data_IF_182308858368
#
_entry.id   IF_182308858368
#
_cell.length_a   1.000
_cell.length_b   1.000
_cell.length_c   1.000
_cell.angle_alpha   90.00
_cell.angle_beta   90.00
_cell.angle_gamma   90.00
#
_symmetry.space_group_name_H-M   'P 1'
#
loop_
_entity.id
_entity.type
_entity.pdbx_description
1 polymer ?
#
# COMPACT_ATOMS: atom_id res chain seq x y z
N UNK A 1 -10.36 -9.97 3.92
CA UNK A 1 -8.60 -10.36 4.18
C UNK A 1 -8.91 -11.08 2.60
N UNK A 2 -10.26 -11.77 2.30
CA UNK A 2 -10.09 -12.94 1.18
C UNK A 2 -9.83 -11.96 -0.08
N UNK A 3 -10.34 -10.89 -0.52
CA UNK A 3 -10.73 -9.85 -1.65
C UNK A 3 -9.19 -9.42 -1.95
N UNK A 4 -7.92 -9.24 -0.83
CA UNK A 4 -6.49 -8.80 -0.87
C UNK A 4 -6.20 -9.94 -1.38
N UNK A 5 -6.01 -11.56 -1.23
CA UNK A 5 -5.36 -12.30 -1.06
C UNK A 5 -5.95 -12.72 -2.48
N UNK A 6 -7.16 -12.76 -3.14
CA UNK A 6 -7.72 -13.04 -4.27
C UNK A 6 -7.05 -12.24 -5.19
N UNK A 7 -7.07 -10.88 -4.81
CA UNK A 7 -6.48 -10.12 -5.95
C UNK A 7 -4.89 -10.40 -6.47
N UNK A 8 -4.17 -10.54 -5.15
CA UNK A 8 -2.34 -10.99 -5.01
C UNK A 8 -2.36 -12.49 -5.99
N UNK A 9 -3.47 -13.31 -5.94
CA UNK A 9 -3.42 -14.33 -6.90
C UNK A 9 -3.48 -14.03 -8.17
N UNK A 10 -4.63 -13.17 -8.37
CA UNK A 10 -4.80 -13.11 -9.68
C UNK A 10 -3.62 -12.43 -10.49
N UNK A 11 -2.58 -11.68 -9.62
CA UNK A 11 -1.52 -11.14 -10.34
C UNK A 11 -0.35 -11.80 -10.16
N UNK A 12 0.17 -12.79 -9.64
CA UNK A 12 1.09 -13.85 -9.20
C UNK A 12 0.40 -14.50 -10.49
N UNK A 13 -0.83 -15.23 -11.09
CA UNK A 13 -1.00 -15.89 -11.98
C UNK A 13 -0.83 -15.47 -13.27
N UNK A 14 -0.65 -13.85 -13.59
CA UNK A 14 -0.30 -13.03 -14.58
C UNK A 14 0.93 -12.60 -14.89
N UNK A 15 1.37 -13.08 -14.20
CA UNK A 15 3.25 -12.68 -13.13
C UNK A 15 3.30 -11.22 -13.66
N UNK A 16 2.52 -10.40 -12.98
CA UNK A 16 2.76 -9.05 -12.93
C UNK A 16 3.46 -8.61 -11.34
N UNK A 17 4.83 -8.28 -12.05
CA UNK A 17 5.52 -7.55 -10.75
C UNK A 17 4.53 -6.68 -10.02
N UNK A 18 4.30 -6.70 -8.72
CA UNK A 18 3.62 -5.80 -7.76
C UNK A 18 4.79 -6.14 -6.53
N UNK A 19 3.75 -4.84 -5.43
CA UNK A 19 4.03 -5.54 -3.88
C UNK A 19 2.66 -4.45 -3.30
N UNK A 20 2.15 -5.43 -2.19
CA UNK A 20 1.11 -5.33 -1.59
C UNK A 20 1.61 -4.89 0.10
N UNK A 21 1.36 -3.94 0.83
CA UNK A 21 1.61 -3.44 2.02
C UNK A 21 0.47 -3.54 3.02
N UNK A 22 0.20 -4.17 3.99
CA UNK A 22 -0.54 -4.08 4.91
C UNK A 22 -0.50 -3.47 5.98
N UNK A 23 -1.42 -2.03 6.43
CA UNK A 23 -1.07 -1.63 7.44
C UNK A 23 -1.56 -2.07 8.55
N UNK A 24 -1.53 -2.92 9.80
CA UNK A 24 -2.40 -3.57 10.92
C UNK A 24 -3.22 -2.39 11.87
N UNK A 25 -4.13 -2.45 12.34
CA UNK A 25 -4.71 -1.66 13.36
C UNK A 25 -5.00 -0.01 12.80
N UNK A 26 -5.32 0.18 11.57
CA UNK A 26 -5.84 1.36 10.94
C UNK A 26 -6.88 1.09 10.09
N UNK A 27 -7.81 2.00 9.98
CA UNK A 27 -8.79 2.15 8.97
C UNK A 27 -9.03 2.54 7.90
N UNK A 28 -9.36 2.38 6.60
CA UNK A 28 -9.95 3.20 5.31
C UNK A 28 -9.69 4.31 5.58
N UNK A 29 -8.90 5.45 4.71
CA UNK A 29 -8.72 6.51 4.98
C UNK A 29 -7.64 6.89 5.92
N UNK A 30 -6.93 6.46 6.19
CA UNK A 30 -5.74 6.56 6.99
C UNK A 30 -5.03 7.58 6.87
N UNK A 31 -5.16 7.93 5.55
CA UNK A 31 -4.21 8.83 5.26
C UNK A 31 -4.57 10.66 5.14
N UNK A 32 -5.66 11.05 5.19
CA UNK A 32 -6.96 11.48 5.44
C UNK A 32 -6.34 12.22 6.46
N UNK A 33 -5.48 13.58 6.94
CA UNK A 33 -5.14 14.48 7.48
C UNK A 33 -6.94 14.97 8.35
N UNK A 34 -6.65 14.87 9.94
CA UNK A 34 -8.40 15.65 10.30
C UNK A 34 -9.33 14.45 9.88
N UNK A 35 -9.24 13.82 9.53
CA UNK A 35 -10.41 12.64 9.81
C UNK A 35 -10.39 12.14 10.93
N UNK A 36 -11.40 11.18 11.31
CA UNK A 36 -11.34 10.28 12.73
C UNK A 36 -10.15 9.29 12.28
N UNK A 37 -10.38 8.69 11.06
CA UNK A 37 -9.34 7.93 10.85
C UNK A 37 -7.80 7.62 10.48
N UNK A 38 -7.57 8.86 10.63
CA UNK A 38 -6.27 9.25 10.48
C UNK A 38 -5.14 8.77 11.22
N UNK A 39 -3.82 8.36 10.66
CA UNK A 39 -2.88 7.51 11.22
C UNK A 39 -1.50 8.18 10.50
N UNK A 40 -1.08 9.05 11.13
CA UNK A 40 0.43 9.55 11.09
C UNK A 40 1.48 8.48 10.42
N UNK A 41 1.29 7.24 11.82
CA UNK A 41 2.01 6.51 11.54
C UNK A 41 2.01 5.21 10.33
N UNK A 42 0.62 5.52 9.80
CA UNK A 42 0.91 4.39 8.28
C UNK A 42 0.95 5.58 7.64
N UNK A 43 -0.13 6.50 7.34
CA UNK A 43 0.77 7.24 6.49
C UNK A 43 2.17 7.65 6.08
N UNK A 44 2.83 7.57 7.15
CA UNK A 44 4.36 8.08 6.67
C UNK A 44 4.89 6.91 6.29
N UNK A 45 4.50 5.55 6.37
CA UNK A 45 4.91 4.35 5.88
C UNK A 45 4.28 3.83 4.95
N UNK A 46 3.10 3.95 4.11
CA UNK A 46 3.02 3.92 2.95
C UNK A 46 3.59 5.08 2.08
N UNK A 47 3.77 6.54 2.26
CA UNK A 47 4.28 7.06 1.81
C UNK A 47 5.61 6.98 1.16
N UNK A 48 6.50 6.60 2.12
CA UNK A 48 7.94 6.29 1.90
C UNK A 48 7.93 4.67 1.16
N UNK A 49 7.08 3.87 1.27
CA UNK A 49 6.69 3.20 0.22
C UNK A 49 6.90 3.30 -1.53
N UNK A 50 5.67 4.66 -1.48
CA UNK A 50 5.19 4.74 -2.67
C UNK A 50 6.65 5.97 -3.30
N UNK A 51 7.26 6.61 -2.43
CA UNK A 51 8.50 7.44 -2.77
C UNK A 51 9.65 6.49 -3.35
N UNK A 52 9.75 5.11 -2.50
CA UNK A 52 10.95 4.30 -2.84
C UNK A 52 10.37 2.97 -3.87
N UNK A 53 9.23 3.28 -4.63
CA UNK A 53 8.85 2.70 -5.77
C UNK A 53 9.19 3.45 -6.67
N UNK A 54 8.86 4.71 -6.49
CA UNK A 54 9.10 5.83 -7.78
C UNK A 54 10.26 6.04 -7.78
N UNK A 55 11.00 5.91 -6.87
CA UNK A 55 12.68 6.03 -7.47
C UNK A 55 13.36 4.63 -7.49
N UNK A 56 12.44 3.52 -7.41
CA UNK A 56 13.09 2.54 -8.01
C UNK A 56 13.13 2.56 -9.72
N UNK A 57 11.89 3.24 -10.17
CA UNK A 57 11.17 3.03 -11.76
C UNK A 57 11.47 4.37 -12.35
N UNK A 58 12.37 5.41 -11.29
CA UNK A 58 12.41 6.77 -12.22
C UNK A 58 14.27 6.58 -12.49
N UNK A 59 14.94 5.59 -12.05
CA UNK A 59 16.25 4.90 -12.71
C UNK A 59 16.37 4.05 -13.32
N UNK A 60 15.44 3.57 -14.51
CA UNK A 60 15.08 3.39 -15.73
C UNK A 60 14.83 4.18 -16.66
#
# INVERSE_FOLDING_TARGET
MDDVTNLVKELNNFEIQHEVRIYGGVRHSFTIKGSRDYSEKAERKSWDALLSYLNEKSKL
#
